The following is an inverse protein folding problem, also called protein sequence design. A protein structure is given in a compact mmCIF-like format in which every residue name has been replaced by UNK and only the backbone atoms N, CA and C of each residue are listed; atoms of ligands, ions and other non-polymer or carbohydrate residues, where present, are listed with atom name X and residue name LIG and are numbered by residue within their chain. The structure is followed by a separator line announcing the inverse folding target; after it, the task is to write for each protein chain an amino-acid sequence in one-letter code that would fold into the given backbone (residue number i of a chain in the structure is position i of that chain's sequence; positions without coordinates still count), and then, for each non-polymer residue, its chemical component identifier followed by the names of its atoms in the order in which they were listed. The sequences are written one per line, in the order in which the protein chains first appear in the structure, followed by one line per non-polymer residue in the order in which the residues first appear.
data_IF_499265466892
#
_entry.id   IF_499265466892
#
_cell.length_a   1.000
_cell.length_b   1.000
_cell.length_c   1.000
_cell.angle_alpha   90.00
_cell.angle_beta   90.00
_cell.angle_gamma   90.00
#
_symmetry.space_group_name_H-M   'P 1'
#
loop_
_entity.id
_entity.type
_entity.pdbx_description
1 polymer ?
#
# COMPACT_ATOMS: atom_id res chain seq x y z
N UNK A 1 -42.83 -9.75 -4.19
CA UNK A 1 -41.65 -8.98 -4.33
C UNK A 1 -41.68 -7.37 -4.59
N UNK A 2 -41.94 -6.28 -3.63
CA UNK A 2 -42.47 -4.75 -4.11
C UNK A 2 -41.05 -4.34 -5.22
N UNK A 3 -41.39 -3.43 -6.07
CA UNK A 3 -39.58 -3.19 -6.81
C UNK A 3 -39.36 -2.48 -5.95
N UNK A 4 -39.66 -1.75 -4.69
CA UNK A 4 -38.88 -0.56 -3.49
C UNK A 4 -38.12 -1.69 -2.75
N UNK A 5 -38.68 -2.82 -2.42
CA UNK A 5 -37.96 -3.76 -1.73
C UNK A 5 -36.32 -4.26 -2.24
N UNK A 6 -36.45 -4.63 -3.29
CA UNK A 6 -35.24 -4.46 -4.71
C UNK A 6 -34.49 -3.81 -4.47
N UNK A 7 -34.98 -2.23 -4.48
CA UNK A 7 -34.04 -0.93 -4.73
C UNK A 7 -33.27 -0.57 -3.01
N UNK A 8 -34.04 -1.02 -1.79
CA UNK A 8 -33.23 -1.07 -0.71
C UNK A 8 -32.14 -2.30 -0.38
N UNK A 9 -32.51 -3.29 -0.96
CA UNK A 9 -31.65 -4.14 -0.40
C UNK A 9 -30.36 -3.98 -1.81
N UNK A 10 -30.27 -3.39 -3.20
CA UNK A 10 -29.53 -3.19 -4.02
C UNK A 10 -28.68 -1.95 -3.33
N UNK A 11 -29.26 -0.87 -2.51
CA UNK A 11 -28.66 -0.01 -1.88
C UNK A 11 -27.75 -0.30 -0.75
N UNK A 12 -28.17 -1.14 0.29
CA UNK A 12 -27.19 -2.07 1.27
C UNK A 12 -26.37 -2.53 0.91
N UNK A 13 -26.29 -2.80 -0.03
CA UNK A 13 -25.41 -4.02 -1.09
C UNK A 13 -24.48 -3.56 -1.70
N UNK A 14 -24.63 -2.19 -2.16
CA UNK A 14 -23.65 -1.35 -3.12
C UNK A 14 -22.87 -0.42 -1.83
N UNK A 15 -23.08 -0.37 -0.37
CA UNK A 15 -22.85 0.47 0.29
C UNK A 15 -21.48 -0.37 1.63
N UNK A 16 -21.99 -1.82 1.26
CA UNK A 16 -21.45 -2.42 1.87
C UNK A 16 -19.67 -2.96 1.36
N UNK A 17 -20.08 -3.07 -0.21
CA UNK A 17 -19.15 -3.07 -0.91
C UNK A 17 -18.14 -2.37 -1.48
N UNK A 18 -18.42 -0.82 -1.65
CA UNK A 18 -18.10 0.11 -0.99
C UNK A 18 -17.14 0.43 0.44
N UNK A 19 -18.13 0.07 1.23
CA UNK A 19 -17.05 0.28 2.24
C UNK A 19 -16.21 -0.92 2.74
N UNK A 20 -16.00 -2.02 2.12
CA UNK A 20 -14.76 -2.81 1.74
C UNK A 20 -13.62 -2.84 0.79
N UNK A 21 -14.31 -1.77 -0.09
CA UNK A 21 -13.41 -0.86 -1.11
C UNK A 21 -12.34 -0.24 -0.22
N UNK A 22 -13.08 0.76 0.34
CA UNK A 22 -12.50 2.42 0.69
C UNK A 22 -11.24 1.40 1.80
N UNK A 23 -12.14 0.75 2.77
CA UNK A 23 -11.10 0.25 3.84
C UNK A 23 -9.85 -0.74 3.35
N UNK A 24 -10.25 -2.03 2.40
CA UNK A 24 -8.88 -2.83 1.85
C UNK A 24 -8.83 -2.61 1.35
N UNK A 25 -9.42 -1.83 0.26
CA UNK A 25 -8.36 -1.90 -1.66
C UNK A 25 -8.81 -3.11 -2.32
N UNK A 26 -8.62 -2.98 -3.41
CA UNK A 26 -9.06 -4.18 -4.46
C UNK A 26 -7.85 -3.93 -5.34
N UNK A 27 -7.02 -5.50 -5.27
CA UNK A 27 -6.05 -5.92 -5.90
C UNK A 27 -6.68 -6.88 -7.60
N UNK A 28 -6.31 -5.56 -8.37
CA UNK A 28 -7.16 -6.62 -9.75
C UNK A 28 -5.59 -6.85 -10.77
N UNK A 29 -5.68 -8.36 -11.02
CA UNK A 29 -5.04 -8.32 -12.15
C UNK A 29 -4.97 -8.75 -13.04
N UNK A 30 -4.66 -7.88 -14.47
CA UNK A 30 -4.99 -8.61 -15.71
C UNK A 30 -4.52 -8.99 -16.85
N UNK A 31 -4.63 -9.70 -17.75
CA UNK A 31 -3.95 -9.10 -19.03
C UNK A 31 -4.72 -8.69 -20.30
N UNK A 32 -3.99 -8.02 -21.41
CA UNK A 32 -4.63 -7.60 -22.49
C UNK A 32 -4.15 -8.01 -23.69
N UNK A 33 -4.36 -8.69 -24.71
CA UNK A 33 -3.52 -8.64 -25.82
C UNK A 33 -4.47 -8.25 -26.81
N UNK A 34 -3.58 -7.14 -27.37
CA UNK A 34 -4.36 -6.09 -28.93
C UNK A 34 -3.32 -7.33 -30.41
N UNK A 35 -4.42 -7.23 -30.64
CA UNK A 35 -4.27 -8.25 -32.10
C UNK A 35 -4.90 -7.24 -33.56
N UNK A 36 -4.03 -7.36 -34.72
CA UNK A 36 -4.75 -7.09 -35.91
C UNK A 36 -4.26 -7.86 -37.10
N UNK A 37 -5.45 -8.42 -37.63
CA UNK A 37 -5.18 -9.11 -38.87
C UNK A 37 -5.29 -10.70 -38.40
N UNK A 38 -5.09 -11.19 -37.10
CA UNK A 38 -4.82 -12.07 -36.72
C UNK A 38 -3.61 -12.72 -35.88
N UNK A 39 -2.82 -11.32 -35.70
CA UNK A 39 -1.22 -11.11 -35.52
C UNK A 39 -1.48 -10.47 -34.17
N UNK A 40 -1.23 -10.85 -32.86
CA UNK A 40 -0.60 -10.22 -31.63
C UNK A 40 0.29 -9.48 -31.32
N UNK A 41 -0.12 -8.07 -31.25
CA UNK A 41 1.20 -7.05 -31.45
C UNK A 41 1.66 -6.67 -29.78
N UNK A 42 0.48 -6.59 -29.15
CA UNK A 42 0.89 -5.93 -27.96
C UNK A 42 0.22 -6.80 -26.97
N UNK A 43 1.14 -7.78 -26.10
CA UNK A 43 0.56 -8.02 -24.41
C UNK A 43 1.01 -6.69 -23.85
N UNK A 44 -0.29 -6.76 -22.89
CA UNK A 44 -0.01 -6.09 -21.23
C UNK A 44 -0.41 -6.49 -20.42
N UNK A 45 0.47 -6.59 -19.02
CA UNK A 45 0.42 -7.16 -18.09
C UNK A 45 0.21 -6.02 -17.24
N UNK A 46 -1.51 -5.96 -16.66
CA UNK A 46 -1.88 -5.38 -15.59
C UNK A 46 -2.35 -5.76 -14.49
N UNK A 47 -1.78 -4.92 -13.14
CA UNK A 47 -1.57 -4.91 -12.30
C UNK A 47 -2.31 -3.53 -11.53
N UNK A 48 -3.90 -3.80 -11.33
CA UNK A 48 -4.05 -2.19 -10.56
C UNK A 48 -4.54 -2.42 -9.10
N UNK A 49 -4.24 -1.52 -8.41
CA UNK A 49 -4.60 -1.11 -6.52
C UNK A 49 -5.87 -0.29 -6.69
N UNK A 50 -6.42 -0.58 -6.45
CA UNK A 50 -7.70 0.57 -6.17
C UNK A 50 -8.08 0.39 -4.66
N UNK A 51 -7.62 1.95 -3.51
CA UNK A 51 -8.06 1.66 -2.47
C UNK A 51 -8.56 3.29 -2.24
N UNK A 52 -8.41 3.21 -1.01
CA UNK A 52 -9.38 4.96 -0.40
C UNK A 52 -7.67 5.49 -0.58
N UNK A 53 -7.75 7.06 -1.03
CA UNK A 53 -6.96 8.41 -0.82
C UNK A 53 -6.14 7.88 0.15
N UNK A 54 -6.83 8.35 1.27
CA UNK A 54 -6.25 7.97 2.62
C UNK A 54 -4.83 6.79 2.72
N UNK A 55 -5.61 5.88 2.67
CA UNK A 55 -5.07 4.47 2.79
C UNK A 55 -3.53 4.58 1.64
N UNK A 56 -3.52 5.09 0.83
CA UNK A 56 -2.68 4.80 -0.64
C UNK A 56 -1.73 6.32 0.11
N UNK A 57 -2.29 7.32 0.17
CA UNK A 57 -0.80 8.60 1.19
C UNK A 57 -0.43 7.62 2.44
N UNK A 58 -0.93 6.86 3.20
CA UNK A 58 -0.31 6.34 4.14
C UNK A 58 0.73 5.69 3.93
N UNK A 59 0.27 4.51 3.05
CA UNK A 59 1.12 3.19 2.88
C UNK A 59 2.25 4.29 2.21
N UNK A 60 2.49 5.29 1.47
CA UNK A 60 3.37 5.82 1.17
C UNK A 60 4.47 6.49 1.83
N UNK A 61 3.95 6.93 2.92
CA UNK A 61 4.51 7.63 3.99
C UNK A 61 4.96 6.58 4.94
N UNK A 62 4.75 5.36 5.03
CA UNK A 62 5.45 4.21 5.70
C UNK A 62 6.39 3.47 4.74
N UNK A 63 6.69 3.53 3.24
CA UNK A 63 7.43 2.97 2.69
C UNK A 63 8.78 4.44 2.73
N UNK A 64 8.50 5.59 3.46
CA UNK A 64 9.42 6.43 3.33
C UNK A 64 10.37 6.34 4.60
N UNK A 65 9.61 5.98 5.45
CA UNK A 65 10.11 6.06 7.46
C UNK A 65 11.02 4.94 7.75
N UNK A 66 11.16 3.95 6.51
CA UNK A 66 11.84 2.34 6.74
C UNK A 66 13.45 2.39 6.62
N UNK A 67 14.23 3.41 5.99
CA UNK A 67 15.45 3.63 5.96
C UNK A 67 16.11 4.61 6.40
N UNK A 68 15.30 5.15 7.53
CA UNK A 68 16.31 6.66 7.77
C UNK A 68 17.22 5.95 8.96
N UNK A 69 18.42 6.28 8.69
CA UNK A 69 19.94 6.14 9.45
C UNK A 69 19.69 6.75 10.53
N UNK A 70 18.76 7.56 10.97
CA UNK A 70 18.65 8.43 12.34
C UNK A 70 17.96 7.60 13.04
N UNK A 71 17.70 6.74 13.14
CA UNK A 71 17.20 5.86 14.27
C UNK A 71 18.07 4.99 14.64
N UNK A 72 18.79 4.41 13.75
CA UNK A 72 19.90 3.55 14.17
C UNK A 72 21.36 4.31 14.56
N UNK A 73 21.54 5.66 14.65
CA UNK A 73 22.60 6.39 15.36
C UNK A 73 22.07 6.37 16.62
N UNK A 74 20.84 7.07 16.75
CA UNK A 74 20.43 7.28 18.29
C UNK A 74 20.04 6.24 19.09
N UNK A 75 20.07 4.88 18.62
CA UNK A 75 20.39 4.00 19.30
C UNK A 75 22.07 3.48 19.54
N UNK A 76 23.11 3.49 18.74
CA UNK A 76 24.61 3.34 18.76
C UNK A 76 24.94 4.40 19.65
N UNK A 77 24.25 6.06 19.65
CA UNK A 77 24.99 7.12 20.23
C UNK A 77 24.52 6.80 22.36
N UNK A 78 23.34 6.07 22.65
CA UNK A 78 22.86 5.83 23.92
C UNK A 78 23.67 4.66 24.42
N UNK A 79 24.16 3.70 23.35
CA UNK A 79 25.21 2.28 23.93
C UNK A 79 26.50 2.91 24.05
N UNK A 80 26.75 4.20 23.22
CA UNK A 80 28.28 4.97 23.22
C UNK A 80 28.69 5.43 25.04
N UNK A 81 27.51 6.50 25.25
CA UNK A 81 26.81 6.82 26.25
C UNK A 81 27.01 6.10 27.36
N UNK A 82 26.34 4.91 27.11
CA UNK A 82 26.31 3.51 28.02
C UNK A 82 27.22 3.26 28.76
N UNK A 83 28.71 3.07 27.86
CA UNK A 83 29.69 2.13 28.02
C UNK A 83 30.79 3.15 28.32
N UNK A 84 30.77 4.55 28.42
CA UNK A 84 31.55 5.08 29.84
C UNK A 84 33.10 4.91 29.85
N UNK A 85 33.41 4.40 28.45
CA UNK A 85 34.58 4.25 28.38
C UNK A 85 35.94 5.88 27.87
N UNK A 86 36.50 6.30 28.51
CA UNK A 86 37.19 7.18 27.74
C UNK A 86 38.42 6.70 27.16
N UNK A 87 38.46 6.28 25.88
CA UNK A 87 39.68 5.75 25.44
C UNK A 87 40.64 7.07 25.75
N UNK A 88 41.58 6.68 26.20
CA UNK A 88 43.28 7.26 26.48
C UNK A 88 43.77 6.48 26.07
N UNK A 89 43.68 6.79 24.61
CA UNK A 89 45.35 6.34 23.52
C UNK A 89 46.22 7.57 24.32
N UNK A 90 46.80 7.16 25.03
CA UNK A 90 48.29 7.36 25.70
C UNK A 90 49.47 7.13 24.54
N UNK A 91 49.85 8.04 23.56
CA UNK A 91 50.91 8.46 23.41
C UNK A 91 51.18 9.47 22.73
#
# INVERSE_FOLDING_TARGET
MSLRETIENKEIALIDILDVILDKGVAIKADLVISIAGVDLVYLDLRLLIASVESLVQAQQVNAKTVSSEQFNREREELADATGQPVEWEN
#
